data_IF_682011098936
#
_entry.id   IF_682011098936
#
_cell.length_a   1.000
_cell.length_b   1.000
_cell.length_c   1.000
_cell.angle_alpha   90.00
_cell.angle_beta   90.00
_cell.angle_gamma   90.00
#
_symmetry.space_group_name_H-M   'P 1'
#
loop_
_entity.id
_entity.type
_entity.pdbx_description
1 polymer ?
#
# COMPACT_ATOMS: atom_id res chain seq x y z
N UNK A 1 48.37 -44.99 -11.71
CA UNK A 1 49.26 -44.33 -11.10
C UNK A 1 48.84 -42.57 -11.57
N UNK A 2 48.36 -41.82 -11.28
CA UNK A 2 48.78 -41.55 -9.48
C UNK A 2 47.46 -40.46 -9.52
N UNK A 3 47.27 -41.16 -8.19
CA UNK A 3 45.51 -40.17 -7.36
C UNK A 3 46.43 -39.07 -6.69
N UNK A 4 45.37 -37.56 -6.71
CA UNK A 4 45.64 -36.26 -6.36
C UNK A 4 44.13 -36.25 -5.37
N UNK A 5 44.61 -36.86 -4.01
CA UNK A 5 43.89 -36.55 -2.94
C UNK A 5 43.96 -35.09 -2.35
N UNK A 6 43.08 -33.87 -2.28
CA UNK A 6 42.93 -33.16 -1.68
C UNK A 6 43.85 -32.47 0.17
N UNK A 7 44.17 -32.16 1.16
CA UNK A 7 44.65 -32.01 2.27
C UNK A 7 43.63 -31.52 3.34
N UNK A 8 43.95 -31.87 4.44
CA UNK A 8 43.17 -31.68 5.38
C UNK A 8 43.34 -31.05 6.48
N UNK A 9 42.34 -29.58 6.72
CA UNK A 9 42.47 -28.43 7.13
C UNK A 9 42.60 -28.65 9.16
N UNK A 10 43.78 -28.55 9.44
CA UNK A 10 43.86 -29.01 10.46
C UNK A 10 43.62 -27.78 11.85
N UNK A 11 42.78 -27.79 12.90
CA UNK A 11 42.04 -27.22 13.97
C UNK A 11 43.21 -26.84 15.18
N UNK A 12 43.24 -25.31 15.03
CA UNK A 12 44.36 -24.51 15.87
C UNK A 12 43.36 -24.33 17.21
N UNK A 13 43.75 -24.36 18.45
CA UNK A 13 43.13 -23.53 19.40
C UNK A 13 43.71 -22.26 20.17
N UNK A 14 43.25 -21.62 20.59
CA UNK A 14 43.27 -20.40 21.46
C UNK A 14 42.66 -19.96 22.47
N UNK A 15 42.33 -20.38 23.48
CA UNK A 15 43.25 -19.93 24.98
C UNK A 15 42.58 -18.16 24.77
N UNK A 16 41.91 -17.83 26.10
CA UNK A 16 42.22 -17.27 27.22
C UNK A 16 42.77 -15.56 27.25
N UNK A 17 41.51 -15.25 28.32
CA UNK A 17 41.69 -14.25 29.20
C UNK A 17 41.16 -12.47 29.32
N UNK A 18 40.87 -12.97 30.68
CA UNK A 18 40.48 -11.80 31.76
C UNK A 18 39.80 -10.88 31.16
N UNK A 19 38.53 -10.70 32.25
CA UNK A 19 38.48 -9.47 32.94
C UNK A 19 37.35 -9.40 34.28
N UNK A 20 37.60 -9.73 35.34
CA UNK A 20 36.72 -9.29 36.52
C UNK A 20 36.65 -7.78 36.59
N UNK A 21 35.46 -7.59 37.25
CA UNK A 21 35.22 -6.37 37.79
C UNK A 21 33.69 -6.37 38.69
N UNK A 22 34.12 -6.73 39.52
CA UNK A 22 33.63 -6.61 41.21
C UNK A 22 32.88 -5.29 41.30
N UNK A 23 31.95 -4.73 41.66
CA UNK A 23 31.15 -3.96 42.34
C UNK A 23 30.45 -4.50 43.70
N UNK A 24 30.62 -4.40 44.34
CA UNK A 24 29.87 -4.58 45.79
C UNK A 24 29.58 -2.99 46.02
N UNK A 25 27.72 -3.34 46.55
CA UNK A 25 27.05 -3.01 47.55
C UNK A 25 26.68 -1.77 47.83
N UNK A 26 25.57 -1.06 48.22
CA UNK A 26 24.90 -1.60 49.33
C UNK A 26 23.03 -1.16 48.87
N UNK A 27 22.33 -2.10 49.52
CA UNK A 27 20.95 -1.88 49.76
C UNK A 27 20.83 -0.52 51.46
N UNK A 28 19.86 0.63 50.82
CA UNK A 28 19.68 0.83 51.72
C UNK A 28 17.60 1.01 51.53
N UNK A 29 17.16 0.62 52.75
CA UNK A 29 15.71 0.28 52.95
C UNK A 29 14.77 1.77 53.30
N UNK A 30 13.55 2.09 52.39
CA UNK A 30 12.51 2.42 52.70
C UNK A 30 12.37 3.67 53.27
N UNK A 31 11.09 4.44 53.77
CA UNK A 31 9.70 5.00 53.22
C UNK A 31 8.85 5.65 52.90
N UNK A 32 7.31 5.81 52.83
CA UNK A 32 6.95 6.99 52.88
C UNK A 32 6.75 7.41 51.41
N UNK A 33 5.51 8.02 50.49
CA UNK A 33 4.63 8.37 50.83
C UNK A 33 4.44 9.88 51.00
N UNK A 34 3.96 10.25 49.77
CA UNK A 34 3.75 12.04 49.31
C UNK A 34 2.97 12.13 48.12
N UNK A 35 1.34 12.50 48.36
CA UNK A 35 0.77 13.16 47.77
C UNK A 35 1.52 14.55 47.22
N UNK A 36 1.61 15.33 45.88
CA UNK A 36 1.63 16.17 45.94
C UNK A 36 1.54 16.53 43.77
N UNK A 37 0.58 17.09 43.52
CA UNK A 37 0.45 18.47 42.20
C UNK A 37 0.85 18.11 40.70
N UNK A 38 0.03 18.12 40.05
CA UNK A 38 -0.04 18.02 38.95
C UNK A 38 0.84 19.37 38.37
N UNK A 39 1.54 19.04 38.04
CA UNK A 39 2.74 20.35 37.16
C UNK A 39 2.36 19.86 35.68
N UNK A 40 1.68 21.22 35.31
CA UNK A 40 1.56 20.98 33.66
C UNK A 40 3.29 20.51 33.27
N UNK A 41 3.74 19.71 32.52
CA UNK A 41 4.35 19.43 31.39
C UNK A 41 4.44 20.93 30.57
N UNK A 42 5.04 21.90 30.61
CA UNK A 42 5.26 22.90 29.51
C UNK A 42 6.71 21.50 28.60
N UNK A 43 6.34 21.22 27.25
CA UNK A 43 7.13 20.56 26.14
C UNK A 43 7.96 21.24 26.20
N UNK A 44 9.05 21.40 26.43
CA UNK A 44 10.31 22.13 25.94
C UNK A 44 10.59 21.65 24.54
N UNK A 45 10.17 22.57 23.86
CA UNK A 45 10.85 22.05 22.12
C UNK A 45 12.11 22.55 22.25
N UNK A 46 13.28 21.48 22.42
CA UNK A 46 14.51 21.48 22.60
C UNK A 46 14.73 22.31 20.90
N UNK A 47 15.14 23.67 21.44
CA UNK A 47 15.21 24.64 19.92
C UNK A 47 16.62 23.96 18.92
N UNK A 48 16.64 23.45 17.77
CA UNK A 48 17.10 22.76 17.40
C UNK A 48 18.57 23.54 17.00
N UNK A 49 19.83 23.14 18.05
CA UNK A 49 20.96 23.87 17.52
C UNK A 49 21.22 24.41 16.62
N UNK A 50 21.42 25.00 15.30
CA UNK A 50 21.81 25.12 13.67
C UNK A 50 22.79 24.23 13.46
N UNK A 51 22.54 22.87 12.74
CA UNK A 51 23.80 22.21 12.34
C UNK A 51 25.37 22.71 12.08
N UNK A 52 26.69 22.81 12.68
CA UNK A 52 27.36 23.27 11.71
C UNK A 52 27.25 23.10 10.18
N UNK A 53 28.01 23.95 9.47
CA UNK A 53 28.03 24.26 8.06
C UNK A 53 29.04 23.11 8.04
N UNK A 54 28.45 21.97 6.64
CA UNK A 54 29.34 21.62 6.37
C UNK A 54 31.00 21.77 5.72
N UNK A 55 31.83 21.39 6.20
CA UNK A 55 33.31 21.75 5.73
C UNK A 55 33.53 21.14 3.66
N UNK A 56 34.48 22.14 3.35
CA UNK A 56 34.95 21.57 1.88
C UNK A 56 35.23 20.98 1.56
N UNK A 57 35.91 20.17 2.73
CA UNK A 57 36.79 18.95 2.55
C UNK A 57 35.81 17.74 2.26
N UNK A 58 34.57 17.49 3.34
CA UNK A 58 33.79 17.13 3.38
C UNK A 58 32.78 16.70 2.19
N UNK A 59 32.53 17.98 2.03
CA UNK A 59 31.57 18.04 0.34
C UNK A 59 32.44 17.44 -0.56
N UNK A 60 33.62 17.78 -1.10
CA UNK A 60 34.32 16.98 -1.67
C UNK A 60 34.39 15.59 -2.01
N UNK A 61 34.45 14.71 -0.72
CA UNK A 61 34.44 13.88 -0.17
C UNK A 61 33.31 12.71 -0.67
N UNK A 62 31.86 13.68 -0.32
CA UNK A 62 30.56 13.17 -0.53
C UNK A 62 30.42 13.34 -1.97
N UNK A 63 30.59 14.02 -2.80
CA UNK A 63 30.53 14.26 -4.34
C UNK A 63 31.53 13.17 -4.65
N UNK A 64 32.77 12.92 -4.62
CA UNK A 64 33.53 11.18 -4.98
C UNK A 64 32.63 10.63 -4.55
N UNK A 65 31.58 10.46 -3.09
CA UNK A 65 31.23 8.99 -3.73
C UNK A 65 30.01 8.83 -4.11
N UNK A 66 29.26 10.20 -4.50
CA UNK A 66 28.03 10.23 -5.19
C UNK A 66 28.29 9.82 -6.60
N UNK A 67 29.74 10.20 -7.00
CA UNK A 67 30.19 10.16 -8.24
C UNK A 67 30.26 8.72 -8.76
N UNK A 68 30.82 8.01 -7.52
CA UNK A 68 31.35 6.28 -7.57
C UNK A 68 30.10 5.50 -7.80
N UNK A 69 28.66 6.11 -7.05
CA UNK A 69 27.85 5.29 -6.73
C UNK A 69 26.81 5.75 -8.05
N UNK A 70 27.21 5.99 -9.16
CA UNK A 70 26.41 6.48 -10.42
C UNK A 70 25.75 7.76 -10.54
N UNK A 71 25.81 8.81 -9.34
CA UNK A 71 25.11 9.75 -9.53
C UNK A 71 24.26 9.95 -8.11
N UNK A 72 23.68 9.11 -7.88
CA UNK A 72 22.66 9.42 -6.49
C UNK A 72 23.39 7.96 -5.20
N UNK A 73 22.59 8.06 -4.14
CA UNK A 73 22.72 7.72 -2.89
C UNK A 73 21.94 7.55 -2.43
N UNK A 74 21.39 6.41 -1.06
CA UNK A 74 20.47 7.19 -0.51
C UNK A 74 21.03 7.51 0.78
N UNK A 75 20.28 8.38 1.42
CA UNK A 75 20.84 8.98 2.75
C UNK A 75 21.57 7.84 3.75
N UNK A 76 20.55 7.00 4.06
CA UNK A 76 21.33 5.57 5.13
C UNK A 76 22.53 5.17 4.88
N UNK A 77 22.98 5.01 3.68
CA UNK A 77 24.16 4.79 3.29
C UNK A 77 25.32 5.99 3.17
N UNK A 78 24.78 7.65 2.47
CA UNK A 78 25.62 8.13 3.20
C UNK A 78 25.86 8.45 4.89
N UNK A 79 24.92 8.65 5.51
CA UNK A 79 24.79 9.19 7.04
C UNK A 79 26.09 7.58 7.58
N UNK A 80 26.41 6.66 6.88
CA UNK A 80 27.17 5.72 7.64
C UNK A 80 28.30 5.99 7.19
N UNK A 81 28.94 6.35 5.54
CA UNK A 81 30.40 6.31 5.45
C UNK A 81 30.43 7.85 5.90
N UNK A 82 29.64 9.12 6.31
CA UNK A 82 29.96 10.25 7.21
C UNK A 82 29.05 10.65 8.44
N UNK A 83 29.78 9.83 9.36
CA UNK A 83 29.36 9.73 11.02
C UNK A 83 28.67 10.96 10.81
N UNK A 84 27.72 11.58 11.61
CA UNK A 84 27.36 13.00 11.77
C UNK A 84 26.53 14.05 10.71
N UNK A 85 26.48 13.22 9.65
CA UNK A 85 25.81 14.07 8.41
C UNK A 85 24.32 14.18 8.43
N UNK A 86 23.82 15.62 8.23
CA UNK A 86 22.70 15.05 9.20
C UNK A 86 21.79 16.35 7.35
N UNK A 87 20.60 15.59 6.73
CA UNK A 87 20.02 16.65 5.95
C UNK A 87 19.76 17.54 5.80
N UNK A 88 19.87 18.72 6.74
CA UNK A 88 19.55 19.97 6.94
C UNK A 88 21.35 20.65 6.43
N UNK A 89 22.25 19.82 6.67
CA UNK A 89 23.19 20.17 6.03
C UNK A 89 23.62 20.02 4.02
N UNK A 90 22.76 18.63 3.91
CA UNK A 90 23.16 18.45 2.52
C UNK A 90 22.08 19.06 1.58
N UNK A 91 21.04 19.34 2.09
CA UNK A 91 20.10 20.53 1.50
C UNK A 91 20.33 21.51 0.72
N UNK A 92 21.14 22.12 0.77
CA UNK A 92 22.20 23.42 0.58
C UNK A 92 22.78 23.13 -0.63
N UNK A 93 23.25 21.81 -0.80
CA UNK A 93 24.74 21.33 -1.84
C UNK A 93 24.01 20.25 -3.03
N UNK A 94 23.08 19.75 -2.50
CA UNK A 94 22.95 18.79 -3.05
C UNK A 94 21.22 18.92 -3.24
N UNK A 95 20.63 18.12 -4.16
CA UNK A 95 18.92 17.91 -4.26
C UNK A 95 18.69 16.58 -3.31
N UNK A 96 18.09 16.97 -2.37
CA UNK A 96 17.26 15.50 -1.48
C UNK A 96 16.00 15.32 -2.26
N UNK A 97 15.15 13.95 -1.90
CA UNK A 97 14.11 13.60 -2.15
C UNK A 97 14.41 12.56 -1.30
N UNK A 98 12.82 11.95 -1.47
CA UNK A 98 12.10 11.04 -0.69
C UNK A 98 11.63 10.34 -2.04
N UNK A 99 12.53 8.69 -2.58
CA UNK A 99 12.23 7.54 -2.67
C UNK A 99 11.10 6.85 -2.57
N UNK A 100 9.49 6.56 -2.66
CA UNK A 100 8.81 6.05 -1.75
C UNK A 100 8.77 4.59 -1.18
N UNK A 101 10.15 4.41 -1.60
CA UNK A 101 10.75 2.56 -1.40
C UNK A 101 11.87 2.91 -0.81
N UNK A 102 12.42 3.88 -0.84
CA UNK A 102 14.20 3.48 -0.38
C UNK A 102 14.55 4.63 0.50
N UNK A 103 13.41 5.88 0.82
CA UNK A 103 13.71 6.48 2.06
C UNK A 103 14.50 7.80 1.08
N UNK A 104 15.19 8.89 2.00
CA UNK A 104 15.54 9.91 1.38
C UNK A 104 16.76 9.13 0.34
N UNK A 105 16.80 9.90 -0.86
CA UNK A 105 17.84 9.87 -1.72
C UNK A 105 18.48 11.36 -1.65
N UNK A 106 20.04 11.27 -1.84
CA UNK A 106 20.05 12.48 -2.36
C UNK A 106 21.26 12.23 -3.82
N UNK A 107 21.30 13.26 -4.62
CA UNK A 107 21.83 13.56 -5.97
C UNK A 107 22.70 14.66 -6.30
N UNK A 108 23.56 14.45 -7.19
CA UNK A 108 24.43 15.59 -7.59
C UNK A 108 23.66 16.34 -8.38
N UNK A 109 23.85 17.87 -8.01
CA UNK A 109 23.08 19.12 -8.88
C UNK A 109 23.71 19.15 -9.87
N UNK A 110 23.32 18.87 -10.76
CA UNK A 110 24.19 18.88 -11.98
C UNK A 110 24.10 17.69 -13.53
N UNK A 111 24.11 16.77 -12.73
CA UNK A 111 23.68 15.43 -13.82
C UNK A 111 22.41 15.04 -14.72
N UNK A 112 21.21 16.13 -14.26
CA UNK A 112 19.93 15.50 -14.46
C UNK A 112 19.62 15.79 -16.10
N UNK A 113 20.77 15.94 -16.90
CA UNK A 113 20.97 15.74 -18.44
C UNK A 113 20.77 15.12 -19.44
N UNK A 114 20.97 13.69 -18.84
CA UNK A 114 21.12 12.54 -19.80
C UNK A 114 20.85 11.02 -19.40
N UNK A 115 20.00 10.44 -18.74
CA UNK A 115 19.70 9.38 -18.32
C UNK A 115 18.33 8.81 -19.34
N UNK A 116 18.10 9.39 -20.79
CA UNK A 116 17.44 8.70 -21.95
C UNK A 116 18.34 7.57 -22.54
N UNK A 117 19.60 7.31 -21.87
CA UNK A 117 20.35 6.29 -23.22
C UNK A 117 20.86 4.86 -22.34
N UNK A 118 20.49 4.55 -21.13
CA UNK A 118 21.11 3.42 -20.35
C UNK A 118 20.26 2.56 -20.91
N UNK A 119 20.31 1.57 -22.20
CA UNK A 119 19.79 0.79 -23.33
C UNK A 119 20.07 -0.33 -22.18
N UNK A 120 19.33 -1.32 -21.96
CA UNK A 120 19.50 -2.83 -21.11
C UNK A 120 20.54 -3.16 -22.40
N UNK A 121 21.91 -3.54 -22.03
CA UNK A 121 22.88 -4.18 -21.95
C UNK A 121 22.86 -5.74 -21.83
N UNK A 122 22.74 -5.88 -23.51
CA UNK A 122 22.54 -7.55 -23.86
C UNK A 122 23.37 -8.36 -23.37
N UNK A 123 22.80 -9.47 -23.13
CA UNK A 123 22.94 -10.55 -22.84
C UNK A 123 24.45 -11.30 -24.32
N UNK A 124 25.81 -11.80 -23.51
CA UNK A 124 26.52 -12.53 -24.81
C UNK A 124 25.61 -13.36 -25.70
N UNK A 125 25.99 -13.23 -26.93
CA UNK A 125 25.74 -14.15 -27.90
C UNK A 125 26.79 -13.90 -29.47
N UNK A 126 27.32 -15.40 -29.10
CA UNK A 126 28.34 -15.83 -30.06
C UNK A 126 28.15 -14.84 -31.27
N UNK A 127 29.41 -14.53 -32.67
CA UNK A 127 29.40 -14.77 -33.64
C UNK A 127 30.45 -15.84 -34.10
N UNK A 128 29.58 -16.92 -35.09
CA UNK A 128 29.59 -18.00 -35.82
C UNK A 128 28.65 -18.62 -36.62
N UNK A 129 29.21 -18.97 -37.96
CA UNK A 129 28.42 -19.69 -39.06
C UNK A 129 27.65 -17.75 -39.75
N UNK A 130 28.53 -17.53 -41.20
CA UNK A 130 28.06 -18.55 -42.41
C UNK A 130 27.14 -18.19 -42.99
N UNK A 131 26.79 -17.35 -44.15
CA UNK A 131 26.91 -17.47 -45.37
C UNK A 131 25.82 -18.25 -46.23
N UNK A 132 25.10 -17.45 -47.06
CA UNK A 132 24.74 -18.45 -48.50
C UNK A 132 23.26 -19.26 -48.26
N UNK A 133 22.58 -18.40 -49.53
CA UNK A 133 22.16 -19.05 -50.36
C UNK A 133 20.39 -17.92 -50.94
N UNK A 134 21.07 -17.69 -52.38
CA UNK A 134 20.22 -16.97 -53.40
C UNK A 134 19.11 -17.50 -53.85
N UNK A 135 17.84 -17.08 -54.12
CA UNK A 135 16.86 -17.64 -55.16
C UNK A 135 15.82 -17.96 -54.04
N UNK A 136 14.16 -18.24 -54.78
CA UNK A 136 13.69 -17.76 -56.50
C UNK A 136 12.22 -17.74 -56.28
N UNK A 137 11.78 -16.93 -57.48
CA UNK A 137 10.28 -17.00 -57.89
C UNK A 137 9.43 -17.60 -57.12
N UNK A 138 8.17 -16.85 -57.03
CA UNK A 138 7.21 -17.77 -56.95
C UNK A 138 5.52 -16.51 -57.17
N UNK A 139 5.36 -16.18 -57.95
CA UNK A 139 3.87 -15.69 -58.36
C UNK A 139 2.84 -16.60 -58.22
N UNK A 140 1.79 -15.72 -57.71
CA UNK A 140 0.60 -16.78 -57.25
C UNK A 140 -0.48 -16.67 -56.94
N UNK A 141 -1.42 -15.20 -56.95
CA UNK A 141 -3.01 -14.49 -57.05
C UNK A 141 -3.45 -15.28 -55.74
N UNK A 142 -4.86 -14.67 -56.76
CA UNK A 142 -6.00 -14.41 -55.21
C UNK A 142 -6.95 -15.46 -54.85
N UNK A 143 -7.43 -15.49 -53.78
CA UNK A 143 -9.01 -15.65 -53.70
C UNK A 143 -9.57 -15.25 -52.44
N UNK A 144 -10.41 -15.09 -51.89
CA UNK A 144 -12.15 -14.34 -52.09
C UNK A 144 -12.90 -15.55 -51.16
N UNK A 145 -13.18 -14.79 -49.71
CA UNK A 145 -14.34 -15.33 -49.14
C UNK A 145 -14.91 -14.17 -48.21
N UNK A 146 -16.06 -13.51 -48.84
CA UNK A 146 -17.65 -13.74 -48.20
C UNK A 146 -17.10 -13.31 -46.26
N UNK A 147 -17.76 -12.17 -45.89
CA UNK A 147 -19.05 -11.44 -46.71
C UNK A 147 -20.21 -11.89 -45.57
N UNK A 148 -20.28 -11.33 -44.64
CA UNK A 148 -21.41 -11.57 -43.61
C UNK A 148 -22.18 -10.17 -43.06
N UNK A 149 -23.32 -9.88 -43.82
CA UNK A 149 -23.61 -8.16 -43.39
C UNK A 149 -24.77 -8.51 -41.89
N UNK A 150 -24.89 -6.60 -41.99
CA UNK A 150 -25.67 -6.31 -41.38
C UNK A 150 -26.84 -6.52 -40.42
N UNK A 151 -26.85 -5.91 -39.09
CA UNK A 151 -28.12 -5.94 -38.72
C UNK A 151 -28.56 -4.57 -38.03
N UNK A 152 -29.44 -3.84 -38.83
CA UNK A 152 -29.81 -2.52 -38.71
C UNK A 152 -31.17 -2.70 -37.77
N UNK A 153 -31.22 -2.20 -36.46
CA UNK A 153 -32.48 -2.38 -35.75
C UNK A 153 -33.20 -1.17 -36.01
N UNK A 154 -33.91 -1.15 -37.17
CA UNK A 154 -34.93 0.27 -37.37
C UNK A 154 -36.53 -0.32 -36.39
N UNK A 155 -36.62 1.09 -35.78
CA UNK A 155 -38.51 0.33 -35.63
C UNK A 155 -38.46 1.19 -34.09
N UNK A 156 -38.68 2.73 -33.68
CA UNK A 156 -40.34 2.78 -33.40
C UNK A 156 -40.47 3.92 -33.47
N UNK A 157 -41.53 4.52 -34.41
CA UNK A 157 -42.50 5.78 -34.00
C UNK A 157 -42.47 6.64 -33.59
N UNK A 158 -42.58 7.83 -34.80
CA UNK A 158 -43.47 8.78 -34.77
C UNK A 158 -44.81 8.81 -33.97
N UNK A 159 -45.38 9.35 -33.40
CA UNK A 159 -46.49 10.03 -32.55
C UNK A 159 -46.15 11.45 -32.58
N UNK A 160 -47.30 12.24 -33.54
CA UNK A 160 -47.56 13.58 -33.17
C UNK A 160 -48.59 13.81 -32.39
N UNK A 161 -48.26 14.92 -31.80
CA UNK A 161 -49.07 15.64 -30.64
C UNK A 161 -48.45 16.97 -30.62
N UNK A 162 -49.73 17.60 -31.05
CA UNK A 162 -50.23 18.89 -31.39
C UNK A 162 -50.14 20.08 -30.25
N UNK A 163 -49.92 21.17 -29.91
CA UNK A 163 -49.34 22.04 -29.27
C UNK A 163 -51.23 22.21 -28.02
N UNK A 164 -50.80 22.17 -26.85
CA UNK A 164 -51.60 22.27 -26.03
C UNK A 164 -51.98 23.15 -24.90
N UNK A 165 -52.18 24.40 -24.62
CA UNK A 165 -52.32 25.30 -23.71
C UNK A 165 -53.18 24.48 -22.40
N UNK A 166 -51.91 24.54 -21.23
CA UNK A 166 -53.18 24.33 -20.36
C UNK A 166 -51.90 24.86 -18.97
N UNK A 167 -52.37 26.07 -18.38
CA UNK A 167 -51.80 26.45 -17.23
C UNK A 167 -52.62 25.43 -15.95
N UNK A 168 -51.51 25.07 -15.15
CA UNK A 168 -51.59 24.32 -14.18
C UNK A 168 -50.55 24.23 -13.00
N UNK A 169 -50.93 25.00 -12.20
CA UNK A 169 -50.38 25.40 -10.95
C UNK A 169 -49.60 24.05 -10.60
N UNK A 170 -47.87 23.67 -9.99
CA UNK A 170 -47.60 22.74 -9.04
C UNK A 170 -46.39 23.06 -8.86
N UNK A 171 -46.27 23.37 -7.79
CA UNK A 171 -44.69 23.30 -7.27
C UNK A 171 -44.39 22.02 -6.48
N UNK A 172 -42.96 21.96 -6.92
CA UNK A 172 -41.82 21.02 -5.79
C UNK A 172 -40.48 20.99 -6.59
N UNK A 173 -39.60 21.66 -6.40
CA UNK A 173 -38.44 21.22 -5.83
C UNK A 173 -37.47 21.52 -6.49
N UNK A 174 -37.38 21.78 -7.96
CA UNK A 174 -36.28 22.06 -8.82
C UNK A 174 -35.07 22.41 -7.97
N UNK A 175 -34.11 21.72 -7.77
CA UNK A 175 -32.49 21.99 -7.70
C UNK A 175 -32.11 22.65 -8.96
N UNK A 176 -32.18 24.18 -8.90
CA UNK A 176 -31.99 25.09 -10.30
C UNK A 176 -30.54 25.78 -8.94
N UNK A 177 -29.46 24.52 -9.58
CA UNK A 177 -27.84 25.10 -9.24
C UNK A 177 -27.88 26.47 -9.36
N UNK A 178 -27.38 27.33 -8.36
CA UNK A 178 -27.37 28.68 -8.95
C UNK A 178 -26.02 28.82 -9.75
N UNK A 179 -26.15 28.79 -10.56
CA UNK A 179 -24.79 29.19 -11.98
C UNK A 179 -24.37 30.78 -12.17
N UNK A 180 -24.75 31.61 -11.13
CA UNK A 180 -24.49 32.90 -11.04
C UNK A 180 -24.14 33.86 -10.22
N UNK A 181 -23.20 33.36 -9.57
CA UNK A 181 -22.34 33.82 -8.44
C UNK A 181 -20.75 33.89 -8.13
N UNK A 182 -19.88 33.71 -9.24
CA UNK A 182 -19.12 32.72 -9.37
C UNK A 182 -17.09 33.56 -9.30
N UNK A 183 -17.77 34.51 -9.58
CA UNK A 183 -16.52 35.37 -9.82
C UNK A 183 -16.35 36.49 -8.82
N UNK A 184 -16.95 36.25 -7.71
CA UNK A 184 -15.30 36.84 -6.31
C UNK A 184 -14.14 36.91 -7.03
N UNK A 185 -13.53 38.00 -7.17
CA UNK A 185 -12.44 38.59 -7.80
C UNK A 185 -11.32 37.63 -6.67
N UNK A 186 -11.04 36.19 -6.72
CA UNK A 186 -9.73 35.29 -6.16
C UNK A 186 -8.85 35.94 -6.29
N UNK A 187 -7.83 36.44 -5.11
CA UNK A 187 -6.53 36.67 -5.52
C UNK A 187 -5.74 36.04 -6.21
N UNK A 188 -4.87 36.70 -6.98
CA UNK A 188 -3.92 35.95 -7.76
C UNK A 188 -2.89 35.06 -6.88
N UNK A 189 -2.98 33.74 -7.56
CA UNK A 189 -2.34 32.75 -6.65
C UNK A 189 -0.60 33.05 -6.65
N UNK A 190 0.34 32.86 -5.53
CA UNK A 190 1.15 33.02 -5.35
C UNK A 190 2.33 32.43 -6.01
N UNK A 191 2.97 33.20 -6.21
CA UNK A 191 4.06 32.47 -7.69
C UNK A 191 4.95 31.08 -7.09
N UNK A 192 4.94 31.14 -5.78
CA UNK A 192 5.67 30.34 -5.42
C UNK A 192 4.82 29.25 -4.90
N UNK A 193 3.16 28.98 -4.84
CA UNK A 193 2.44 27.91 -5.24
C UNK A 193 2.28 27.53 -6.37
N UNK A 194 2.64 28.09 -7.34
CA UNK A 194 2.47 28.03 -8.63
C UNK A 194 3.20 26.98 -9.05
N UNK A 195 4.53 27.29 -8.92
CA UNK A 195 5.77 26.54 -9.14
C UNK A 195 5.48 25.19 -7.97
N UNK A 196 5.53 25.36 -7.41
CA UNK A 196 5.18 23.79 -6.17
C UNK A 196 3.99 23.13 -6.82
N UNK A 197 2.90 23.41 -7.32
CA UNK A 197 1.92 22.96 -8.28
C UNK A 197 2.30 22.30 -9.90
N UNK A 198 3.34 23.27 -10.09
CA UNK A 198 3.78 22.61 -11.71
C UNK A 198 4.35 21.70 -11.36
N UNK A 199 5.70 21.63 -10.32
CA UNK A 199 6.66 20.48 -9.56
C UNK A 199 5.65 19.29 -9.71
N UNK A 200 4.45 19.19 -8.90
CA UNK A 200 3.62 18.28 -8.62
C UNK A 200 2.85 17.51 -9.62
N UNK A 201 2.46 18.55 -10.78
CA UNK A 201 1.92 17.73 -12.06
C UNK A 201 3.29 17.23 -12.53
N UNK A 202 4.37 17.60 -13.04
CA UNK A 202 5.41 17.19 -13.51
C UNK A 202 5.65 15.54 -13.07
N UNK A 203 5.97 15.75 -11.61
CA UNK A 203 5.88 14.41 -10.87
C UNK A 203 4.89 13.21 -11.17
N UNK A 204 4.14 13.62 -11.39
CA UNK A 204 2.82 12.98 -11.67
C UNK A 204 2.59 12.57 -13.52
N UNK A 205 3.90 12.81 -14.28
CA UNK A 205 3.51 12.72 -15.37
C UNK A 205 2.96 13.44 -16.43
N UNK A 206 3.07 14.72 -15.79
CA UNK A 206 2.37 16.02 -16.82
C UNK A 206 0.91 15.96 -16.17
N UNK A 207 0.12 15.02 -15.73
CA UNK A 207 -1.63 15.57 -15.88
C UNK A 207 -1.99 15.06 -14.30
N UNK A 208 -2.75 16.10 -13.43
CA UNK A 208 -3.17 15.23 -12.68
C UNK A 208 -4.95 15.46 -12.37
N UNK A 209 -5.80 14.76 -11.80
CA UNK A 209 -6.78 14.65 -11.42
C UNK A 209 -7.09 15.94 -10.08
N UNK A 210 -8.03 16.59 -10.48
CA UNK A 210 -8.23 18.03 -10.11
C UNK A 210 -8.62 17.72 -8.16
N UNK A 211 -9.11 16.61 -8.14
CA UNK A 211 -9.46 16.23 -6.32
C UNK A 211 -8.76 15.69 -6.10
N UNK A 212 -7.37 15.07 -7.11
CA UNK A 212 -5.81 15.04 -6.11
C UNK A 212 -5.28 15.98 -6.01
N UNK A 213 -5.35 17.26 -6.87
CA UNK A 213 -4.51 18.17 -6.66
C UNK A 213 -4.97 19.46 -5.59
N UNK A 214 -6.47 19.33 -5.45
CA UNK A 214 -6.91 20.06 -4.44
C UNK A 214 -6.98 18.97 -2.80
N UNK A 215 -6.46 18.37 -3.12
CA UNK A 215 -6.31 17.35 -1.73
C UNK A 215 -4.68 17.82 -0.96
N UNK A 216 -4.05 18.03 -2.02
CA UNK A 216 -2.64 18.05 -2.11
C UNK A 216 -2.11 19.68 -1.49
N UNK A 217 -3.44 20.31 -2.10
CA UNK A 217 -2.92 21.96 -2.30
C UNK A 217 -4.47 22.75 -1.87
N UNK A 218 -4.54 22.77 -0.16
CA UNK A 218 -5.68 23.01 0.56
C UNK A 218 -6.04 24.49 0.13
N UNK A 219 -7.29 24.70 -0.08
CA UNK A 219 -7.55 26.28 -0.74
C UNK A 219 -8.07 26.58 -1.99
N UNK A 220 -6.84 25.73 -3.22
CA UNK A 220 -6.73 25.86 -4.54
C UNK A 220 -7.80 26.20 -4.79
N UNK A 221 -8.20 26.93 -5.69
CA UNK A 221 -9.57 26.86 -6.96
C UNK A 221 -9.50 26.53 -8.20
N UNK A 222 -10.51 26.24 -8.92
CA UNK A 222 -9.95 25.83 -10.24
C UNK A 222 -9.94 27.24 -10.89
N UNK A 223 -10.61 28.47 -10.55
CA UNK A 223 -10.68 29.86 -11.18
C UNK A 223 -8.49 29.89 -11.48
N UNK A 224 -8.44 29.78 -10.30
CA UNK A 224 -6.71 30.30 -10.02
C UNK A 224 -5.74 29.19 -10.73
N UNK A 225 -6.38 28.40 -11.26
CA UNK A 225 -5.54 27.53 -11.89
C UNK A 225 -6.04 27.63 -13.80
N UNK A 226 -7.13 28.10 -14.18
CA UNK A 226 -7.46 27.67 -15.73
C UNK A 226 -6.54 28.88 -16.12
N UNK A 227 -5.72 29.85 -15.75
CA UNK A 227 -4.72 30.80 -16.54
C UNK A 227 -3.50 30.45 -16.72
N UNK A 228 -2.82 29.86 -15.74
CA UNK A 228 -1.89 28.68 -16.01
C UNK A 228 -2.07 27.80 -16.05
N UNK A 229 -2.73 26.67 -16.42
CA UNK A 229 -2.83 25.37 -16.59
C UNK A 229 -3.95 25.28 -17.71
N UNK A 230 -3.88 23.58 -18.24
CA UNK A 230 -4.95 23.51 -19.13
C UNK A 230 -6.05 22.25 -18.26
N UNK A 231 -7.14 23.14 -18.23
CA UNK A 231 -8.23 21.93 -17.28
C UNK A 231 -9.44 21.33 -18.14
N UNK A 232 -8.85 20.16 -18.59
CA UNK A 232 -9.89 19.28 -19.48
C UNK A 232 -10.85 18.45 -18.45
N UNK A 233 -11.97 18.08 -19.32
CA UNK A 233 -12.78 17.35 -18.99
C UNK A 233 -12.90 15.96 -19.44
N UNK A 234 -12.31 15.03 -20.03
CA UNK A 234 -12.03 13.77 -20.18
C UNK A 234 -13.04 12.76 -20.76
N UNK A 235 -13.60 12.71 -21.54
CA UNK A 235 -14.82 11.88 -22.40
C UNK A 235 -14.78 10.17 -21.46
N UNK A 236 -15.56 10.14 -20.35
CA UNK A 236 -15.68 9.11 -19.50
C UNK A 236 -14.88 9.02 -18.06
N UNK A 237 -14.13 10.52 -17.93
CA UNK A 237 -14.01 10.48 -16.68
C UNK A 237 -14.94 11.64 -16.19
N UNK A 238 -15.09 11.26 -14.76
CA UNK A 238 -16.01 12.56 -13.70
C UNK A 238 -15.53 13.51 -13.70
N UNK A 239 -14.19 13.04 -13.00
CA UNK A 239 -13.10 14.47 -12.39
C UNK A 239 -12.24 14.85 -13.57
N UNK A 240 -12.48 16.26 -13.30
CA UNK A 240 -11.59 17.11 -14.47
C UNK A 240 -10.03 17.11 -14.20
N UNK A 241 -9.46 17.16 -15.32
CA UNK A 241 -7.57 16.53 -15.01
C UNK A 241 -7.18 18.24 -15.47
N UNK A 242 -6.10 18.53 -14.49
CA UNK A 242 -5.62 19.83 -15.01
C UNK A 242 -3.88 19.40 -15.40
N UNK A 243 -3.52 19.68 -16.62
CA UNK A 243 -2.40 19.32 -16.89
C UNK A 243 -1.47 20.82 -17.70
N UNK A 244 -0.05 20.94 -17.50
CA UNK A 244 0.70 21.55 -18.03
C UNK A 244 0.26 21.89 -19.71
N UNK A 245 0.42 23.48 -19.96
CA UNK A 245 0.35 23.96 -21.17
C UNK A 245 1.27 24.07 -21.93
N UNK A 246 2.38 23.11 -21.97
CA UNK A 246 3.50 23.18 -22.74
C UNK A 246 3.68 21.15 -23.33
N UNK A 247 2.18 21.07 -22.14
CA UNK A 247 2.31 19.21 -23.00
C UNK A 247 0.95 19.28 -23.94
N UNK A 248 1.33 18.56 -25.19
CA UNK A 248 0.09 18.30 -26.20
C UNK A 248 -1.11 17.38 -25.79
N UNK A 249 -2.18 17.43 -25.84
CA UNK A 249 -3.76 16.69 -25.31
C UNK A 249 -2.87 15.12 -26.08
N UNK A 250 -2.53 14.79 -27.18
CA UNK A 250 -2.32 13.68 -27.31
C UNK A 250 -0.88 12.67 -26.49
N UNK A 251 -0.32 13.50 -25.61
CA UNK A 251 0.86 13.25 -24.84
C UNK A 251 -0.19 12.46 -23.79
N UNK A 252 -1.51 13.26 -23.03
CA UNK A 252 -2.08 12.85 -22.10
C UNK A 252 -2.23 11.67 -21.92
N UNK A 253 -3.55 11.33 -23.61
CA UNK A 253 -3.91 10.44 -23.87
C UNK A 253 -2.95 9.36 -23.79
N UNK A 254 -2.00 8.96 -24.34
CA UNK A 254 -1.04 8.01 -24.83
C UNK A 254 -0.42 7.13 -23.59
N UNK A 255 -0.13 8.71 -22.40
CA UNK A 255 0.11 7.89 -21.06
C UNK A 255 -0.65 7.44 -19.97
N UNK A 256 -2.12 8.12 -20.33
CA UNK A 256 -3.09 7.48 -19.63
C UNK A 256 -3.72 5.96 -20.44
N UNK A 257 -3.26 5.32 -21.31
CA UNK A 257 -3.08 4.38 -21.86
C UNK A 257 -2.22 3.69 -21.45
N UNK A 258 -0.96 3.92 -21.63
CA UNK A 258 0.02 3.38 -20.45
C UNK A 258 -0.37 3.10 -19.26
N UNK A 259 -0.52 3.72 -18.94
CA UNK A 259 -1.05 3.29 -17.46
C UNK A 259 -2.00 2.41 -17.36
N UNK A 260 -2.98 2.73 -17.94
CA UNK A 260 -3.97 1.57 -17.63
C UNK A 260 -3.71 0.20 -18.30
N UNK A 261 -2.80 -0.02 -19.11
CA UNK A 261 -2.54 -0.56 -19.80
C UNK A 261 -1.31 -1.45 -18.70
N UNK A 262 -0.41 -0.53 -17.97
CA UNK A 262 0.47 -1.18 -16.85
C UNK A 262 0.02 -1.87 -15.83
N UNK A 263 -1.24 -1.39 -15.28
CA UNK A 263 -1.85 -1.25 -14.44
C UNK A 263 -3.37 -2.93 -14.83
N UNK A 264 -3.33 -2.88 -16.23
CA UNK A 264 -4.13 -4.16 -16.22
C UNK A 264 -3.05 -5.25 -16.62
N UNK A 265 -1.61 -5.20 -16.63
CA UNK A 265 -0.71 -5.94 -16.35
C UNK A 265 0.04 -6.26 -15.30
N UNK A 266 0.05 -5.16 -14.14
CA UNK A 266 0.15 -5.47 -12.35
C UNK A 266 -0.96 -6.48 -12.35
N UNK A 267 -2.57 -5.91 -12.35
CA UNK A 267 -3.73 -6.58 -11.86
C UNK A 267 -3.94 -7.13 -12.92
N UNK A 268 -3.00 -8.31 -13.45
CA UNK A 268 -3.71 -9.31 -14.50
C UNK A 268 -4.60 -9.81 -14.42
N UNK A 269 -5.69 -10.21 -15.55
CA UNK A 269 -7.47 -10.90 -16.02
C UNK A 269 -7.35 -11.00 -14.27
N UNK A 270 -8.78 -9.58 -13.92
CA UNK A 270 -9.24 -10.26 -12.49
C UNK A 270 -9.96 -11.67 -12.79
N UNK A 271 -9.67 -12.89 -12.70
CA UNK A 271 -9.88 -14.02 -12.68
C UNK A 271 -11.05 -13.78 -11.72
N UNK A 272 -12.71 -13.87 -11.96
CA UNK A 272 -13.77 -13.84 -11.53
C UNK A 272 -13.38 -15.40 -10.83
N UNK A 273 -12.82 -15.16 -9.04
CA UNK A 273 -12.56 -15.75 -8.39
C UNK A 273 -13.20 -16.67 -8.15
N UNK A 274 -13.49 -18.31 -8.57
CA UNK A 274 -14.20 -18.70 -8.73
C UNK A 274 -14.76 -19.06 -6.95
N UNK A 275 -15.80 -18.43 -7.08
CA UNK A 275 -16.91 -17.80 -5.95
C UNK A 275 -16.94 -18.91 -4.88
N UNK A 276 -15.33 -19.19 -3.78
CA UNK A 276 -15.62 -19.96 -3.05
C UNK A 276 -16.86 -20.13 -1.74
N UNK A 277 -17.48 -21.28 -2.02
CA UNK A 277 -18.48 -21.48 -1.37
C UNK A 277 -18.45 -20.99 0.03
N UNK A 278 -19.91 -19.88 -0.19
CA UNK A 278 -20.11 -19.25 0.92
C UNK A 278 -20.36 -19.74 2.07
N UNK A 279 -19.47 -20.20 2.97
CA UNK A 279 -19.63 -20.92 4.31
C UNK A 279 -21.08 -19.87 4.62
N UNK A 280 -22.26 -21.04 5.12
CA UNK A 280 -22.90 -20.12 5.84
C UNK A 280 -23.28 -19.10 7.04
N UNK A 281 -24.03 -18.47 7.07
CA UNK A 281 -23.57 -17.55 8.56
C UNK A 281 -24.22 -17.82 9.82
N UNK A 282 -23.39 -18.10 10.98
CA UNK A 282 -23.86 -18.65 12.04
C UNK A 282 -24.93 -17.94 12.84
N UNK A 283 -25.88 -18.98 13.00
CA UNK A 283 -27.43 -18.54 13.02
C UNK A 283 -27.22 -17.45 14.57
N UNK A 284 -26.48 -17.50 15.80
CA UNK A 284 -26.46 -16.99 16.63
C UNK A 284 -26.02 -15.72 15.83
N UNK A 285 -24.92 -15.13 14.89
CA UNK A 285 -24.40 -13.85 14.26
C UNK A 285 -25.73 -13.19 13.34
N UNK A 286 -26.46 -13.78 12.95
CA UNK A 286 -27.98 -13.53 12.05
C UNK A 286 -28.24 -12.68 13.51
N UNK A 287 -28.98 -13.69 14.52
CA UNK A 287 -29.55 -12.98 15.54
C UNK A 287 -29.21 -11.33 16.06
N UNK A 288 -27.69 -11.60 16.24
CA UNK A 288 -27.24 -10.28 16.56
C UNK A 288 -26.91 -9.12 15.35
N UNK A 289 -26.97 -9.45 14.08
CA UNK A 289 -27.32 -8.44 12.81
C UNK A 289 -28.62 -7.80 12.83
N UNK A 290 -29.34 -8.67 13.26
CA UNK A 290 -31.01 -8.66 13.38
C UNK A 290 -31.33 -7.77 14.40
N UNK A 291 -31.14 -8.00 15.43
CA UNK A 291 -31.53 -6.88 16.44
C UNK A 291 -30.38 -5.45 16.53
N UNK A 292 -29.37 -5.73 15.89
CA UNK A 292 -28.54 -4.63 15.62
C UNK A 292 -29.17 -3.92 14.46
N UNK A 293 -29.74 -4.51 13.47
CA UNK A 293 -31.03 -3.29 12.58
C UNK A 293 -31.95 -2.88 13.29
N UNK A 294 -32.61 -3.37 13.84
CA UNK A 294 -33.77 -3.27 14.63
C UNK A 294 -33.71 -1.96 15.26
N UNK A 295 -32.40 -1.60 16.06
CA UNK A 295 -31.98 -1.01 16.91
C UNK A 295 -31.81 0.26 16.44
N UNK A 296 -31.36 0.23 14.76
CA UNK A 296 -30.94 1.31 14.14
C UNK A 296 -32.11 1.08 12.68
N UNK A 297 -33.61 1.08 13.27
CA UNK A 297 -34.87 1.44 12.45
C UNK A 297 -34.87 0.34 11.30
N UNK A 298 -34.64 -0.37 11.29
CA UNK A 298 -34.58 -1.73 10.90
C UNK A 298 -33.89 -2.03 9.22
N UNK A 299 -33.10 -0.91 9.14
CA UNK A 299 -31.95 -0.78 8.28
C UNK A 299 -30.65 0.00 8.39
N UNK A 300 -29.49 -0.09 7.74
CA UNK A 300 -28.19 0.42 8.06
C UNK A 300 -27.37 0.03 6.33
N UNK A 301 -26.75 1.04 6.13
CA UNK A 301 -25.63 1.02 5.04
C UNK A 301 -24.63 -0.34 5.61
N UNK A 302 -24.30 -1.03 4.61
CA UNK A 302 -23.45 -2.59 4.34
C UNK A 302 -22.02 -2.01 5.25
N UNK A 303 -21.44 -0.92 5.03
CA UNK A 303 -20.09 -0.30 5.76
C UNK A 303 -20.47 -0.38 6.98
N UNK A 304 -21.27 -0.43 7.57
CA UNK A 304 -21.62 -0.07 8.72
C UNK A 304 -22.18 -1.33 9.43
N UNK A 305 -22.38 -1.72 9.05
CA UNK A 305 -23.10 -3.36 9.72
C UNK A 305 -21.62 -4.39 9.83
N UNK A 306 -20.49 -4.39 8.54
CA UNK A 306 -19.32 -5.06 8.40
C UNK A 306 -18.02 -4.88 9.83
N UNK A 307 -18.73 -3.19 9.80
CA UNK A 307 -17.80 -2.50 10.85
C UNK A 307 -18.27 -3.44 12.00
N UNK A 308 -19.72 -3.37 12.30
CA UNK A 308 -20.10 -3.75 13.92
C UNK A 308 -19.62 -5.45 13.53
N UNK A 309 -20.25 -6.11 12.90
CA UNK A 309 -19.42 -7.58 12.35
C UNK A 309 -18.48 -7.86 12.10
N UNK A 310 -17.14 -7.86 12.48
CA UNK A 310 -16.15 -8.34 11.78
C UNK A 310 -15.85 -9.84 11.17
N UNK A 311 -16.00 -9.79 9.74
CA UNK A 311 -15.33 -10.93 9.06
C UNK A 311 -16.82 -11.09 8.55
N UNK A 312 -17.88 -11.18 8.41
CA UNK A 312 -18.78 -11.13 7.58
C UNK A 312 -18.97 -10.92 6.36
N UNK A 313 -19.00 -11.46 5.52
CA UNK A 313 -19.12 -10.65 4.04
C UNK A 313 -20.24 -10.22 3.39
N UNK A 314 -20.51 -9.29 2.20
CA UNK A 314 -21.71 -9.19 1.78
C UNK A 314 -22.54 -10.51 1.33
N UNK A 315 -21.30 -11.56 0.46
CA UNK A 315 -22.54 -12.34 0.31
C UNK A 315 -22.66 -13.40 1.07
N UNK A 316 -22.48 -13.45 2.71
CA UNK A 316 -23.11 -14.23 3.58
C UNK A 316 -24.48 -13.58 3.98
N UNK A 317 -24.46 -12.15 4.17
CA UNK A 317 -25.40 -11.36 4.40
C UNK A 317 -26.51 -11.52 3.69
N UNK A 318 -26.53 -11.62 2.28
CA UNK A 318 -27.42 -11.67 1.50
C UNK A 318 -28.20 -12.85 0.96
N UNK A 319 -27.74 -13.74 1.63
CA UNK A 319 -28.26 -15.20 2.21
C UNK A 319 -29.51 -15.00 3.52
N UNK A 320 -29.82 -13.53 4.18
CA UNK A 320 -30.36 -13.47 5.27
C UNK A 320 -31.35 -12.43 5.35
N UNK A 321 -30.93 -11.12 4.48
CA UNK A 321 -31.11 -9.60 4.45
C UNK A 321 -31.60 -9.54 3.06
N UNK A 322 -31.70 -8.78 2.64
CA UNK A 322 -32.66 -7.69 1.65
C UNK A 322 -31.37 -6.26 1.37
N UNK A 323 -30.85 -6.57 -0.07
CA UNK A 323 -29.60 -5.66 -0.11
C UNK A 323 -30.64 -4.23 -1.32
N UNK A 324 -30.47 -2.79 -0.61
CA UNK A 324 -31.31 -2.10 -0.91
C UNK A 324 -30.07 -0.93 -1.89
N UNK A 325 -29.77 -0.64 -3.30
CA UNK A 325 -29.19 -0.48 -3.88
C UNK A 325 -29.59 1.52 -4.20
N UNK A 326 -28.65 1.93 -3.33
CA UNK A 326 -29.06 3.59 -2.90
C UNK A 326 -28.33 4.10 -3.66
N UNK A 327 -28.68 5.87 -4.52
CA UNK A 327 -28.10 6.41 -5.36
C UNK A 327 -26.14 6.38 -4.71
N UNK A 328 -25.48 5.93 -3.83
CA UNK A 328 -24.19 5.18 -3.88
C UNK A 328 -24.04 4.09 -3.92
N UNK A 329 -23.47 4.00 -5.19
CA UNK A 329 -23.50 2.05 -6.14
C UNK A 329 -22.56 1.29 -5.00
N UNK A 330 -21.56 2.12 -3.98
CA UNK A 330 -20.54 1.84 -3.51
C UNK A 330 -21.29 0.95 -2.24
N UNK A 331 -22.06 1.69 -1.75
CA UNK A 331 -22.54 1.35 0.49
C UNK A 331 -23.83 1.39 0.14
N UNK A 332 -24.48 -0.40 -0.52
CA UNK A 332 -26.05 -0.52 -0.17
C UNK A 332 -26.48 -0.70 1.06
N UNK A 333 -27.95 -0.49 1.62
CA UNK A 333 -28.52 -0.48 2.38
C UNK A 333 -28.77 -2.31 2.70
N UNK A 334 -28.27 -2.80 3.59
CA UNK A 334 -28.90 -4.14 4.26
C UNK A 334 -30.39 -3.32 5.21
N UNK A 335 -31.43 -4.05 4.85
CA UNK A 335 -32.15 -4.48 5.60
C UNK A 335 -33.13 -5.69 6.29
N UNK A 336 -33.44 -5.66 7.51
CA UNK A 336 -34.42 -6.59 7.75
C UNK A 336 -35.65 -6.94 6.79
N UNK A 337 -35.53 -7.45 6.08
CA UNK A 337 -36.90 -8.64 4.99
C UNK A 337 -37.82 -9.10 5.47
N UNK A 338 -38.72 -9.05 5.55
CA UNK A 338 -39.95 -10.08 6.00
C UNK A 338 -38.97 -11.29 5.41
N UNK A 339 -38.92 -12.52 5.78
CA UNK A 339 -38.24 -13.45 5.05
C UNK A 339 -39.41 -14.04 4.12
N UNK A 340 -39.30 -13.68 3.10
CA UNK A 340 -39.82 -14.54 2.25
C UNK A 340 -40.30 -15.71 2.27
N UNK A 341 -41.16 -16.40 2.76
CA UNK A 341 -41.47 -17.88 3.50
C UNK A 341 -41.21 -18.92 2.89
N UNK A 342 -40.85 -18.82 1.37
CA UNK A 342 -39.90 -19.84 0.44
C UNK A 342 -38.49 -19.76 0.63
N UNK A 343 -37.85 -18.86 1.63
CA UNK A 343 -36.52 -19.14 1.43
C UNK A 343 -36.10 -20.07 2.99
N UNK A 344 -37.28 -20.18 4.49
CA UNK A 344 -36.84 -21.35 5.29
C UNK A 344 -37.34 -22.47 4.84
N UNK A 345 -38.24 -22.96 3.82
CA UNK A 345 -38.21 -24.48 3.43
C UNK A 345 -37.38 -25.14 2.75
N UNK A 346 -36.41 -24.00 1.68
CA UNK A 346 -35.07 -24.85 1.68
C UNK A 346 -33.92 -25.18 2.50
N UNK A 347 -33.41 -24.28 3.38
CA UNK A 347 -32.50 -24.48 4.45
C UNK A 347 -33.25 -25.89 5.17
N UNK A 348 -34.13 -26.38 5.22
CA UNK A 348 -34.33 -27.70 5.88
C UNK A 348 -34.33 -29.15 5.53
N UNK A 349 -33.91 -28.93 3.94
CA UNK A 349 -33.52 -29.92 3.19
C UNK A 349 -32.07 -30.79 2.50
N UNK A 350 -31.27 -29.66 2.62
CA UNK A 350 -30.29 -29.40 2.24
C UNK A 350 -28.51 -30.01 3.30
N UNK A 351 -29.05 -30.62 4.25
CA UNK A 351 -27.89 -31.89 5.13
C UNK A 351 -27.96 -33.05 4.47
N UNK A 352 -27.36 -33.26 3.81
CA UNK A 352 -26.73 -34.67 4.13
C UNK A 352 -26.11 -35.27 2.02
N UNK A 353 -24.87 -36.00 2.49
CA UNK A 353 -23.91 -36.31 1.63
C UNK A 353 -23.25 -35.17 0.67
N UNK A 354 -21.31 -34.77 0.69
CA UNK A 354 -20.73 -35.45 -0.09
C UNK A 354 -19.08 -35.73 0.78
N UNK A 355 -18.51 -36.78 0.66
CA UNK A 355 -17.34 -37.12 0.58
C UNK A 355 -16.65 -36.37 0.10
N UNK A 356 -15.39 -36.05 1.10
CA UNK A 356 -13.74 -35.65 0.34
C UNK A 356 -13.07 -36.12 -1.09
N UNK A 357 -12.97 -34.85 -1.50
CA UNK A 357 -11.35 -35.10 -2.58
C UNK A 357 -10.60 -34.00 -2.10
N UNK A 358 -9.28 -33.94 -2.48
CA UNK A 358 -8.13 -33.37 -1.99
C UNK A 358 -7.62 -32.55 -2.83
N UNK A 359 -7.18 -31.02 -2.18
CA UNK A 359 -5.82 -30.38 -3.31
C UNK A 359 -6.13 -28.62 -3.26
N UNK A 360 -5.68 -27.85 -1.82
CA UNK A 360 -5.65 -26.52 -1.93
C UNK A 360 -5.48 -26.03 -0.40
N UNK A 361 -4.24 -25.73 -0.06
CA UNK A 361 -3.64 -25.12 1.17
C UNK A 361 -4.31 -24.07 1.31
N UNK A 362 -5.53 -23.84 1.73
CA UNK A 362 -5.69 -22.82 3.15
C UNK A 362 -5.85 -23.38 4.76
N UNK A 363 -4.95 -23.09 5.22
CA UNK A 363 -4.78 -23.09 6.53
C UNK A 363 -5.59 -22.15 7.32
N UNK A 364 -6.75 -22.24 7.47
CA UNK A 364 -7.88 -21.51 8.52
C UNK A 364 -8.20 -22.55 9.43
N UNK A 365 -8.16 -22.33 10.74
CA UNK A 365 -9.08 -22.85 11.70
C UNK A 365 -8.10 -24.30 12.19
N UNK A 366 -7.08 -24.86 12.16
CA UNK A 366 -6.37 -26.27 13.26
C UNK A 366 -6.10 -25.00 14.35
N UNK A 367 -6.97 -25.21 15.28
CA UNK A 367 -7.16 -24.65 16.57
C UNK A 367 -5.14 -24.65 16.54
N UNK A 368 -4.69 -23.56 17.74
CA UNK A 368 -3.44 -23.68 17.44
C UNK A 368 -2.80 -24.62 18.34
N UNK A 369 -1.93 -25.62 18.21
CA UNK A 369 -1.60 -26.41 19.32
C UNK A 369 -0.20 -25.95 20.05
N UNK A 370 -0.02 -25.97 21.47
CA UNK A 370 0.27 -25.51 22.19
C UNK A 370 1.88 -25.67 21.78
N UNK A 371 2.81 -24.79 21.48
CA UNK A 371 4.24 -24.68 21.11
C UNK A 371 4.88 -25.91 21.62
N UNK A 372 5.83 -27.02 20.77
CA UNK A 372 6.42 -27.58 21.34
C UNK A 372 7.60 -27.15 22.52
N UNK A 373 8.05 -27.67 23.90
CA UNK A 373 8.46 -26.77 24.80
C UNK A 373 10.77 -26.95 24.57
N UNK A 374 10.69 -27.67 23.43
CA UNK A 374 11.85 -27.61 22.99
C UNK A 374 12.53 -26.48 21.76
N UNK A 375 11.26 -26.28 21.30
CA UNK A 375 10.93 -25.32 20.12
C UNK A 375 11.33 -24.32 21.07
N UNK A 376 10.41 -23.74 21.69
CA UNK A 376 10.51 -22.55 22.46
C UNK A 376 11.69 -22.61 23.02
N UNK A 377 12.52 -23.46 23.61
CA UNK A 377 13.70 -23.80 24.23
C UNK A 377 15.23 -23.01 23.28
N UNK A 378 15.06 -23.30 22.12
CA UNK A 378 15.55 -23.03 20.63
C UNK A 378 15.56 -21.69 20.65
N UNK A 379 14.28 -21.25 20.55
CA UNK A 379 13.80 -19.65 20.13
C UNK A 379 14.60 -18.73 21.46
N UNK A 380 14.20 -19.15 22.82
CA UNK A 380 14.83 -18.35 24.09
C UNK A 380 16.56 -18.58 23.46
N UNK A 381 17.08 -19.94 23.35
CA UNK A 381 18.08 -19.55 23.18
C UNK A 381 18.57 -18.80 21.76
N UNK A 382 17.85 -18.59 21.00
CA UNK A 382 18.39 -17.54 20.03
C UNK A 382 18.20 -16.17 20.07
N UNK A 383 17.34 -15.62 21.02
CA UNK A 383 17.16 -14.40 21.27
C UNK A 383 18.23 -14.01 22.42
N UNK A 384 18.58 -14.71 23.23
CA UNK A 384 20.17 -15.09 24.03
C UNK A 384 21.11 -14.56 22.71
N UNK A 385 21.40 -15.14 21.98
CA UNK A 385 22.69 -15.43 21.22
C UNK A 385 22.40 -13.86 20.17
N UNK A 386 21.37 -13.59 20.26
CA UNK A 386 21.65 -11.96 19.03
C UNK A 386 21.40 -11.09 19.95
N UNK A 387 21.10 -10.76 21.75
CA UNK A 387 21.04 -9.58 22.57
C UNK A 387 19.69 -9.45 22.51
N UNK A 388 18.61 -10.45 22.33
CA UNK A 388 17.07 -8.96 22.32
C UNK A 388 16.82 -7.83 22.93
N UNK A 389 15.87 -7.24 22.17
CA UNK A 389 14.68 -7.78 21.70
C UNK A 389 15.25 -7.67 20.06
N UNK A 390 13.99 -9.15 19.55
CA UNK A 390 14.48 -9.50 17.89
C UNK A 390 13.23 -8.63 16.74
N UNK A 391 12.69 -8.45 15.87
CA UNK A 391 11.29 -8.66 14.90
C UNK A 391 11.12 -9.91 14.68
N UNK A 392 9.53 -9.89 14.99
CA UNK A 392 9.33 -11.20 14.72
C UNK A 392 9.09 -11.79 13.28
N UNK A 393 9.37 -10.92 11.78
CA UNK A 393 9.78 -11.05 11.03
C UNK A 393 11.38 -12.13 10.78
N UNK A 394 12.21 -11.75 11.67
CA UNK A 394 13.54 -12.90 11.87
C UNK A 394 13.01 -14.05 12.76
N UNK A 395 12.47 -14.26 13.32
CA UNK A 395 12.14 -15.53 14.32
C UNK A 395 11.19 -16.20 13.40
N UNK A 396 10.20 -16.05 12.92
CA UNK A 396 9.73 -16.65 12.01
C UNK A 396 10.20 -17.47 10.55
N UNK A 397 11.44 -16.76 10.30
CA UNK A 397 12.40 -17.25 9.17
C UNK A 397 13.02 -18.16 9.40
N UNK A 398 13.62 -18.04 10.97
CA UNK A 398 14.86 -19.38 11.64
C UNK A 398 13.77 -19.83 12.10
N UNK A 399 12.52 -19.90 12.51
CA UNK A 399 11.87 -20.91 13.34
C UNK A 399 10.52 -21.11 12.31
N UNK A 400 10.49 -21.71 11.04
CA UNK A 400 9.42 -21.50 10.02
C UNK A 400 8.20 -22.58 10.53
N UNK A 401 7.35 -21.96 10.88
CA UNK A 401 5.65 -22.17 11.11
C UNK A 401 5.63 -21.55 12.71
N UNK A 402 6.47 -21.02 13.35
CA UNK A 402 6.17 -20.33 14.71
C UNK A 402 4.69 -19.36 14.99
N UNK A 403 3.75 -19.30 15.14
CA UNK A 403 2.96 -18.20 14.88
C UNK A 403 2.80 -17.37 16.20
N UNK A 404 2.30 -15.64 16.04
CA UNK A 404 2.74 -14.88 16.87
C UNK A 404 1.78 -15.35 17.87
N UNK A 405 0.59 -16.07 17.78
CA UNK A 405 -0.13 -16.62 19.03
C UNK A 405 0.30 -17.57 19.92
N UNK A 406 1.11 -18.38 19.02
CA UNK A 406 2.28 -19.59 20.05
C UNK A 406 3.33 -18.59 20.92
N UNK A 407 3.78 -17.63 19.96
CA UNK A 407 5.39 -17.11 21.07
C UNK A 407 4.39 -16.18 21.94
N UNK A 408 3.26 -15.36 21.83
CA UNK A 408 2.67 -14.64 23.08
C UNK A 408 2.43 -15.61 24.45
N UNK A 409 2.46 -16.75 23.97
CA UNK A 409 2.29 -17.69 25.64
C UNK A 409 3.20 -17.65 26.06
N UNK A 410 4.66 -17.61 25.73
CA UNK A 410 6.04 -17.80 26.23
C UNK A 410 6.80 -16.49 26.28
N UNK A 411 6.30 -15.50 25.39
CA UNK A 411 8.07 -14.60 25.06
C UNK A 411 6.81 -13.05 25.12
N UNK A 412 7.19 -12.18 25.69
CA UNK A 412 6.76 -10.77 25.33
C UNK A 412 7.08 -10.26 23.79
N UNK A 413 5.75 -9.88 23.29
CA UNK A 413 5.58 -9.52 21.96
C UNK A 413 5.10 -8.41 22.05
N UNK A 414 5.56 -7.11 21.67
CA UNK A 414 5.67 -5.83 21.98
C UNK A 414 5.55 -5.42 20.32
N UNK A 415 4.48 -4.84 19.98
CA UNK A 415 4.46 -3.63 18.90
C UNK A 415 5.54 -2.53 19.09
N UNK A 416 6.55 -2.49 18.06
CA UNK A 416 7.22 -1.08 18.01
C UNK A 416 6.74 -0.03 16.70
N UNK A 417 6.33 1.25 17.18
CA UNK A 417 6.25 2.13 16.24
C UNK A 417 7.47 2.81 15.42
N UNK A 418 8.57 2.40 16.31
CA UNK A 418 9.73 2.65 15.12
C UNK A 418 10.08 1.73 14.22
N UNK A 419 10.24 0.66 14.40
CA UNK A 419 10.79 -0.77 13.45
C UNK A 419 9.15 -0.81 12.47
N UNK A 420 7.78 -0.39 13.32
CA UNK A 420 6.68 -1.23 12.42
C UNK A 420 6.55 -1.91 12.37
N UNK A 421 7.00 -3.33 13.47
CA UNK A 421 6.79 -4.43 13.41
C UNK A 421 6.45 -5.06 15.04
N UNK A 422 6.62 -6.26 15.45
CA UNK A 422 6.01 -6.78 16.43
C UNK A 422 7.59 -7.34 16.88
N UNK A 423 7.95 -6.85 17.72
CA UNK A 423 9.35 -7.17 18.56
C UNK A 423 9.15 -8.30 19.85
N UNK A 424 9.66 -9.49 19.49
CA UNK A 424 9.99 -10.57 20.65
C UNK A 424 11.46 -10.57 21.81
N UNK A 425 10.75 -10.18 22.96
CA UNK A 425 11.66 -10.12 23.84
C UNK A 425 11.31 -11.21 24.78
N UNK A 426 12.56 -11.55 25.73
CA UNK A 426 12.31 -12.71 26.96
C UNK A 426 11.45 -11.96 27.87
N UNK A 427 11.08 -12.94 28.55
CA UNK A 427 10.16 -11.85 29.78
C UNK A 427 11.06 -11.66 30.52
N UNK A 428 11.01 -10.48 31.76
CA UNK A 428 12.29 -10.03 32.46
C UNK A 428 12.32 -10.82 33.46
N UNK A 429 11.45 -11.79 33.84
CA UNK A 429 11.62 -12.75 35.32
C UNK A 429 12.51 -13.96 35.19
N UNK A 430 13.00 -14.30 33.86
CA UNK A 430 13.23 -15.10 33.37
C UNK A 430 14.86 -15.86 33.31
N UNK A 431 15.37 -14.22 33.59
CA UNK A 431 17.40 -14.45 32.63
C UNK A 431 17.79 -14.19 34.17
N UNK A 432 17.24 -14.73 35.13
CA UNK A 432 17.90 -14.99 36.50
C UNK A 432 18.35 -16.35 36.55
N UNK A 433 17.54 -17.04 36.08
CA UNK A 433 17.58 -18.69 36.52
C UNK A 433 18.98 -18.68 35.60
N UNK A 434 18.83 -18.58 34.51
CA UNK A 434 19.93 -19.78 33.21
C UNK A 434 21.45 -19.19 34.08
N UNK A 435 21.63 -17.87 34.72
CA UNK A 435 23.24 -17.87 34.63
C UNK A 435 23.45 -18.10 36.02
N UNK A 436 22.58 -19.21 36.82
CA UNK A 436 22.92 -20.11 37.82
C UNK A 436 23.02 -21.54 37.54
N UNK A 437 23.35 -22.09 36.17
CA UNK A 437 23.54 -23.09 35.87
C UNK A 437 24.67 -23.58 34.88
#
# INVERSE_FOLDING_TARGET
AAACAPPVAQKAPRNGGRNGGSWTSPQMAMPFGGQGNGNAMQAQTAQASAAPPLSHAALGQITAALTGAGGSMSLGKLSRAFPGLKKAQLDRHFRVYTDGKQGLTVMLMGQLQSSSQFSLGAGMRNPAAQQSHLSLLGLGGPSAAAGTPGRRNAGNRAAQRAPGTAAGMGAMGGWTTPQANEQAATEPLAQQKLMEVRSFIEMHGGSCPLGRLTRQFRGLKKVQLAPHFNISQDEGEADLCVSLPEMQPFEIANRKRQRSEHLAMTQGPREERAEEPVVPLDVTKVAEVTAFLEANNGSQTLGRVTRAFKGVKKAQLAQYFHFTVTDNPQDPIVSVGEPTAAALSELSMAAVTKKARTGGHQTEGQGDEPMDANRVAEIMAALEAHGAPLPLGKITRQFPGAKKAQLEQHLLVNWEAESKDFMVSMPQGMTMMASMM
#
